data_IF_599205035419
#
_entry.id   IF_599205035419
#
_cell.length_a   1.000
_cell.length_b   1.000
_cell.length_c   1.000
_cell.angle_alpha   90.00
_cell.angle_beta   90.00
_cell.angle_gamma   90.00
#
_symmetry.space_group_name_H-M   'P 1'
#
loop_
_entity.id
_entity.type
_entity.pdbx_description
1 polymer ?
#
# COMPACT_ATOMS: atom_id res chain seq x y z
N UNK A 1 -6.86 -28.66 -21.57
CA UNK A 1 -4.95 -28.19 -21.23
C UNK A 1 -4.97 -26.89 -19.93
N UNK A 2 -4.75 -27.25 -19.00
CA UNK A 2 -5.00 -26.36 -18.09
C UNK A 2 -3.77 -24.84 -18.56
N UNK A 3 -4.08 -24.23 -18.36
CA UNK A 3 -3.57 -22.56 -18.47
C UNK A 3 -2.56 -22.53 -17.58
N UNK A 4 -1.22 -22.11 -18.30
CA UNK A 4 -0.03 -22.26 -16.79
C UNK A 4 -0.09 -20.87 -16.47
N UNK A 5 -1.13 -20.61 -15.83
CA UNK A 5 -1.09 -19.06 -14.40
C UNK A 5 0.30 -18.89 -14.43
N UNK A 6 1.08 -17.99 -14.73
CA UNK A 6 2.58 -17.15 -14.57
C UNK A 6 1.95 -17.17 -13.35
N UNK A 7 3.15 -17.75 -12.16
CA UNK A 7 3.00 -17.64 -10.99
C UNK A 7 3.72 -15.48 -10.71
N UNK A 8 3.61 -14.99 -10.87
CA UNK A 8 3.95 -13.95 -11.01
C UNK A 8 3.29 -13.27 -9.61
N UNK A 9 3.93 -12.66 -8.67
CA UNK A 9 4.27 -12.00 -7.31
C UNK A 9 3.21 -11.24 -7.82
N UNK A 10 2.43 -10.78 -6.87
CA UNK A 10 1.83 -9.45 -6.98
C UNK A 10 1.30 -9.00 -5.46
N UNK A 11 1.11 -7.72 -5.96
CA UNK A 11 0.76 -7.29 -3.96
C UNK A 11 -0.66 -6.40 -4.45
N UNK A 12 -1.51 -6.19 -3.99
CA UNK A 12 -2.41 -5.29 -3.43
C UNK A 12 -2.86 -4.43 -2.86
N UNK A 13 -2.92 -2.81 -3.03
CA UNK A 13 -2.57 -1.76 -2.50
C UNK A 13 -3.93 -1.24 -2.56
N UNK A 14 -4.62 -0.88 -1.18
CA UNK A 14 -6.04 -0.03 -1.33
C UNK A 14 -5.96 1.18 -1.72
N UNK A 15 -6.90 1.68 -2.39
CA UNK A 15 -6.58 2.81 -2.91
C UNK A 15 -7.52 3.97 -1.71
N UNK A 16 -7.13 3.93 -0.68
CA UNK A 16 -7.62 4.49 0.64
C UNK A 16 -6.38 5.17 1.28
N UNK A 17 -6.57 6.08 2.28
CA UNK A 17 -5.37 6.74 3.11
C UNK A 17 -4.40 6.84 2.86
N UNK A 18 -3.24 6.71 3.32
CA UNK A 18 -1.61 6.17 2.37
C UNK A 18 -1.26 6.62 1.38
N UNK A 19 -2.33 5.66 0.76
CA UNK A 19 -1.96 5.95 -0.75
C UNK A 19 -2.03 7.02 -1.34
N UNK A 20 -3.40 7.89 -1.25
CA UNK A 20 -2.73 9.14 -1.87
C UNK A 20 -1.77 9.95 -1.43
N UNK A 21 -0.63 9.51 -0.12
CA UNK A 21 0.49 10.20 -0.27
C UNK A 21 1.60 9.42 -0.87
N UNK A 22 1.65 7.88 -0.63
CA UNK A 22 2.88 7.43 -0.95
C UNK A 22 2.48 6.06 -1.90
N UNK A 23 1.82 6.46 -2.78
CA UNK A 23 1.49 4.92 -3.51
C UNK A 23 2.70 5.23 -4.41
N UNK A 24 2.82 6.37 -5.20
CA UNK A 24 4.36 6.56 -6.40
C UNK A 24 5.25 5.60 -5.76
N UNK A 25 5.47 5.92 -4.30
CA UNK A 25 6.66 5.34 -3.85
C UNK A 25 6.51 3.99 -4.26
N UNK A 26 5.43 3.20 -3.40
CA UNK A 26 5.12 1.61 -3.16
C UNK A 26 5.44 0.99 -4.57
N UNK A 27 4.73 1.72 -5.37
CA UNK A 27 4.36 1.55 -6.92
C UNK A 27 6.33 0.88 -7.59
N UNK A 28 6.76 2.33 -7.73
CA UNK A 28 8.19 1.97 -8.24
C UNK A 28 9.04 1.09 -7.07
N UNK A 29 8.75 0.85 -5.95
CA UNK A 29 9.79 0.11 -4.85
C UNK A 29 8.95 -1.66 -5.33
N UNK A 30 8.01 -1.82 -5.58
CA UNK A 30 7.66 -2.75 -5.44
C UNK A 30 7.44 -3.68 -7.06
N UNK A 31 7.24 -2.66 -7.86
CA UNK A 31 7.58 -3.16 -9.65
C UNK A 31 9.22 -3.36 -9.95
N UNK A 32 10.18 -2.66 -9.04
CA UNK A 32 11.56 -2.73 -9.51
C UNK A 32 11.85 -4.30 -8.89
N UNK A 33 11.52 -4.85 -7.85
CA UNK A 33 11.49 -5.89 -7.13
C UNK A 33 10.94 -7.13 -7.78
N UNK A 34 9.95 -7.02 -9.04
CA UNK A 34 9.56 -7.46 -9.61
C UNK A 34 7.86 -8.11 -9.07
N UNK A 35 7.71 -7.49 -8.19
CA UNK A 35 6.27 -7.54 -7.91
C UNK A 35 5.30 -7.32 -8.64
N UNK A 36 4.28 -7.48 -9.05
CA UNK A 36 3.44 -6.58 -9.54
C UNK A 36 2.08 -6.03 -8.86
N UNK A 37 2.30 -4.63 -9.15
CA UNK A 37 1.18 -3.68 -8.12
C UNK A 37 -0.32 -3.93 -8.88
N UNK A 38 -1.24 -4.51 -7.70
CA UNK A 38 -2.53 -4.39 -8.10
C UNK A 38 -3.24 -3.15 -7.25
N UNK A 39 -4.38 -2.67 -8.49
CA UNK A 39 -4.96 -1.38 -7.31
C UNK A 39 -6.27 -1.55 -6.93
N UNK A 40 -6.76 -1.59 -5.71
CA UNK A 40 -8.32 -1.75 -5.68
C UNK A 40 -8.94 -0.39 -6.78
N UNK A 41 -10.37 -0.37 -7.37
CA UNK A 41 -10.74 0.83 -8.27
C UNK A 41 -10.88 1.91 -7.29
N UNK A 42 -11.86 2.67 -8.37
CA UNK A 42 -12.43 4.15 -7.53
C UNK A 42 -13.13 4.08 -6.38
N UNK A 43 -12.91 4.71 -5.45
CA UNK A 43 -14.28 4.93 -4.13
C UNK A 43 -15.43 4.76 -5.00
N UNK A 44 -16.54 4.18 -4.67
CA UNK A 44 -18.44 4.07 -5.06
C UNK A 44 -18.25 3.76 -3.74
N UNK A 45 -20.24 3.82 -3.59
CA UNK A 45 -21.27 3.53 -2.70
C UNK A 45 -20.89 2.32 -2.47
N UNK A 46 -21.15 1.42 -3.24
CA UNK A 46 -21.42 0.03 -2.94
C UNK A 46 -19.69 0.16 -1.89
N UNK A 47 -18.56 0.57 -2.75
CA UNK A 47 -17.23 0.42 -1.43
C UNK A 47 -17.73 0.55 -0.60
N UNK A 48 -17.98 1.71 0.07
CA UNK A 48 -18.08 2.46 1.00
C UNK A 48 -19.17 1.22 1.82
N UNK A 49 -20.41 1.20 0.89
CA UNK A 49 -21.54 0.24 2.07
C UNK A 49 -21.34 -1.18 2.29
N UNK A 50 -20.14 -1.98 1.76
CA UNK A 50 -19.39 -3.36 1.82
C UNK A 50 -18.30 -2.89 2.93
N UNK A 51 -17.49 -2.24 2.67
CA UNK A 51 -16.48 -1.64 3.92
C UNK A 51 -17.36 -1.81 5.31
N UNK A 52 -18.58 -0.67 5.41
CA UNK A 52 -19.27 -0.44 6.56
C UNK A 52 -19.99 -1.60 6.77
N UNK A 53 -20.72 -2.76 6.43
CA UNK A 53 -21.32 -3.66 7.15
C UNK A 53 -20.18 -4.47 7.36
N UNK A 54 -18.90 -4.63 7.35
CA UNK A 54 -18.20 -5.69 8.09
C UNK A 54 -17.46 -5.14 9.75
N UNK A 55 -17.75 -3.53 9.49
CA UNK A 55 -17.28 -2.88 11.21
C UNK A 55 -18.51 -2.13 11.89
N UNK A 56 -18.31 -1.72 13.02
CA UNK A 56 -19.02 -1.17 13.82
C UNK A 56 -19.56 -0.22 13.46
N UNK A 57 -20.57 0.11 13.85
CA UNK A 57 -21.25 2.04 13.15
C UNK A 57 -20.01 2.87 13.66
N UNK A 58 -19.38 3.17 14.83
CA UNK A 58 -18.24 4.11 15.28
C UNK A 58 -17.73 3.82 14.91
N UNK A 59 -17.21 3.30 13.78
CA UNK A 59 -15.55 2.81 13.22
C UNK A 59 -16.03 4.38 11.68
N UNK A 60 -14.64 4.83 12.00
CA UNK A 60 -13.99 6.46 11.17
C UNK A 60 -15.01 6.17 9.51
N UNK A 61 -15.17 6.84 8.75
CA UNK A 61 -15.28 6.40 7.72
C UNK A 61 -13.78 6.21 6.51
N UNK A 62 -13.02 6.81 6.96
CA UNK A 62 -11.86 6.28 6.39
C UNK A 62 -11.56 4.76 6.29
N UNK A 63 -11.54 4.26 7.70
CA UNK A 63 -11.08 2.77 7.75
C UNK A 63 -12.79 1.98 7.53
N UNK A 64 -13.73 2.17 6.98
CA UNK A 64 -14.83 1.92 6.22
C UNK A 64 -14.70 1.73 4.88
N UNK A 65 -13.77 2.80 4.30
CA UNK A 65 -13.40 2.84 2.71
C UNK A 65 -12.15 1.72 2.89
N UNK A 66 -11.67 1.70 3.56
CA UNK A 66 -10.27 0.91 3.57
C UNK A 66 -10.84 -0.71 3.39
N UNK A 67 -11.57 -0.69 4.03
CA UNK A 67 -12.26 -2.42 4.53
C UNK A 67 -12.54 -2.35 3.06
N UNK A 68 -13.70 -1.64 2.70
CA UNK A 68 -14.18 -1.91 0.99
C UNK A 68 -13.60 -1.93 0.17
N UNK A 69 -12.09 -1.18 -0.13
CA UNK A 69 -10.77 -1.67 -0.97
C UNK A 69 -10.50 -2.53 -0.69
N UNK A 70 -10.07 -3.56 0.63
CA UNK A 70 -9.34 -4.40 0.43
C UNK A 70 -10.56 -5.92 0.13
N UNK A 71 -11.97 -5.57 -0.11
CA UNK A 71 -12.73 -6.30 -0.80
C UNK A 71 -12.85 -6.79 -1.87
N UNK A 72 -12.75 -5.11 -2.49
CA UNK A 72 -12.65 -5.29 -4.21
C UNK A 72 -11.01 -5.86 -4.52
N UNK A 73 -10.10 -5.80 -3.67
CA UNK A 73 -8.77 -6.42 -3.84
C UNK A 73 -9.04 -7.85 -4.28
N UNK A 74 -9.80 -8.70 -3.26
CA UNK A 74 -9.98 -9.90 -2.77
C UNK A 74 -11.02 -10.41 -4.30
N UNK A 75 -11.57 -9.52 -4.46
CA UNK A 75 -12.50 -9.88 -5.75
C UNK A 75 -11.77 -9.91 -7.15
N UNK A 76 -10.45 -9.19 -7.24
CA UNK A 76 -9.49 -9.29 -8.57
C UNK A 76 -8.69 -9.95 -8.15
N UNK A 77 -9.17 -11.29 -7.59
CA UNK A 77 -8.03 -12.13 -7.02
C UNK A 77 -6.58 -12.30 -6.67
N UNK A 78 -6.69 -10.87 -5.72
CA UNK A 78 -5.39 -10.66 -5.21
C UNK A 78 -5.56 -11.36 -3.70
N UNK A 79 -4.70 -11.65 -3.56
CA UNK A 79 -4.38 -13.06 -2.05
C UNK A 79 -3.43 -12.27 -1.23
N UNK A 80 -2.73 -10.95 -1.77
CA UNK A 80 -1.36 -10.75 -0.89
C UNK A 80 -1.67 -9.02 -0.91
N UNK A 81 -2.19 -8.71 -0.25
CA UNK A 81 -2.62 -6.94 0.42
C UNK A 81 -1.67 -6.67 1.46
N UNK A 82 -1.38 -5.14 0.94
CA UNK A 82 -0.62 -4.10 1.68
C UNK A 82 -1.08 -3.44 2.88
N UNK A 83 -1.00 -3.57 3.98
CA UNK A 83 -1.87 -3.02 5.15
C UNK A 83 -0.51 -2.55 6.22
N UNK A 84 0.03 -1.06 5.82
CA UNK A 84 1.17 -1.04 6.84
C UNK A 84 0.36 -0.77 8.21
N UNK A 85 1.10 -0.84 9.36
CA UNK A 85 0.84 -0.19 10.52
C UNK A 85 1.96 1.01 10.57
N UNK A 86 1.05 2.09 10.67
CA UNK A 86 2.01 3.27 10.68
C UNK A 86 1.70 3.84 12.26
N UNK A 87 2.71 3.84 12.88
CA UNK A 87 2.58 3.99 14.55
C UNK A 87 3.00 5.59 14.42
N UNK A 88 3.92 6.09 13.84
CA UNK A 88 4.70 7.54 13.92
C UNK A 88 5.20 7.24 12.36
N UNK A 89 4.97 9.24 12.08
CA UNK A 89 5.89 9.52 10.97
C UNK A 89 7.30 10.72 11.22
N UNK A 90 7.37 11.08 12.78
CA UNK A 90 8.28 11.65 12.97
C UNK A 90 8.24 11.49 14.98
N UNK A 91 9.35 11.84 15.11
CA UNK A 91 9.69 12.05 16.71
C UNK A 91 8.38 12.46 17.76
N UNK A 92 8.07 11.35 18.20
CA UNK A 92 6.71 11.63 19.02
C UNK A 92 5.59 12.30 18.39
N UNK A 93 5.83 12.11 17.39
CA UNK A 93 4.08 12.27 16.90
C UNK A 93 3.76 10.92 16.51
N UNK A 94 2.58 10.89 16.79
CA UNK A 94 1.92 9.22 16.67
C UNK A 94 0.83 9.47 16.06
N UNK A 95 0.49 8.32 15.29
CA UNK A 95 -0.77 8.01 14.33
C UNK A 95 -1.71 7.95 15.28
N UNK A 96 -3.07 7.97 14.91
CA UNK A 96 -4.35 7.58 15.67
C UNK A 96 -4.30 6.05 16.16
N UNK A 97 -4.94 5.43 16.95
CA UNK A 97 -5.08 4.30 17.36
C UNK A 97 -5.43 3.02 15.61
N UNK A 98 -6.28 3.42 15.72
CA UNK A 98 -7.18 2.74 14.30
C UNK A 98 -6.25 2.72 13.49
N UNK A 99 -5.07 3.53 12.94
CA UNK A 99 -4.22 3.68 11.58
C UNK A 99 -3.17 2.79 12.45
N UNK A 100 -2.49 2.74 13.21
CA UNK A 100 -1.14 2.29 14.39
C UNK A 100 -1.99 0.51 14.09
N UNK A 101 -3.36 0.24 14.71
CA UNK A 101 -3.45 -1.25 15.01
C UNK A 101 -4.64 -1.23 13.17
N UNK A 102 -3.99 -0.99 12.34
CA UNK A 102 -4.63 -1.27 11.11
C UNK A 102 -4.56 -2.64 10.71
N UNK A 103 -3.27 -3.29 10.35
CA UNK A 103 -3.42 -4.95 10.26
C UNK A 103 -4.00 -5.49 11.08
N UNK A 104 -4.41 -5.82 12.66
CA UNK A 104 -5.21 -6.15 13.16
C UNK A 104 -6.81 -5.79 13.26
N UNK A 105 -7.12 -4.53 13.11
CA UNK A 105 -8.38 -4.78 12.69
C UNK A 105 -8.76 -5.55 11.51
N UNK A 106 -8.26 -4.99 10.27
CA UNK A 106 -8.12 -5.90 9.17
C UNK A 106 -8.35 -7.36 9.48
N UNK A 107 -7.73 -8.22 9.78
CA UNK A 107 -7.35 -9.36 10.19
C UNK A 107 -9.18 -9.80 11.11
N UNK A 108 -9.51 -8.98 11.53
CA UNK A 108 -10.44 -9.20 12.50
C UNK A 108 -11.63 -8.94 11.76
N UNK A 109 -11.98 -8.22 10.91
CA UNK A 109 -12.80 -7.81 10.35
C UNK A 109 -12.83 -8.63 8.60
N UNK A 110 -12.58 -9.02 8.10
CA UNK A 110 -12.61 -9.68 6.77
C UNK A 110 -11.82 -11.07 6.85
N UNK A 111 -13.10 -11.89 7.47
CA UNK A 111 -13.04 -13.34 7.19
C UNK A 111 -13.02 -13.92 6.19
N UNK A 112 -11.97 -13.82 5.19
CA UNK A 112 -12.03 -14.01 3.70
C UNK A 112 -9.92 -14.73 4.29
N UNK A 113 -9.58 -15.74 3.47
CA UNK A 113 -8.50 -16.11 3.08
C UNK A 113 -7.77 -15.28 2.21
N UNK A 114 -6.32 -14.65 2.89
CA UNK A 114 -5.34 -13.65 2.40
C UNK A 114 -4.25 -13.47 3.37
N UNK A 115 -3.39 -13.14 2.43
CA UNK A 115 -2.02 -12.94 3.47
C UNK A 115 -2.59 -11.07 3.10
N UNK A 116 -1.87 -10.68 4.74
CA UNK A 116 -1.98 -9.36 4.96
C UNK A 116 -0.52 -9.19 4.94
N UNK A 117 0.31 -7.98 4.11
CA UNK A 117 1.91 -7.89 4.29
C UNK A 117 1.95 -6.76 4.65
N UNK A 118 1.88 -7.31 6.03
CA UNK A 118 2.15 -6.25 7.58
C UNK A 118 3.65 -5.74 7.25
N UNK A 119 3.43 -4.56 7.49
CA UNK A 119 4.86 -3.93 7.74
C UNK A 119 4.82 -2.70 8.58
N UNK A 120 5.21 -2.83 10.01
CA UNK A 120 5.27 -1.47 10.95
C UNK A 120 6.40 -0.32 10.44
N UNK A 121 5.90 0.84 10.38
CA UNK A 121 6.85 2.18 10.59
C UNK A 121 6.81 2.80 11.93
N UNK A 122 7.76 2.83 12.53
CA UNK A 122 7.84 3.63 13.32
C UNK A 122 9.06 4.59 13.85
N UNK A 123 8.75 6.14 13.85
CA UNK A 123 9.58 6.90 13.47
C UNK A 123 9.99 7.97 14.92
N UNK A 124 9.06 7.37 16.09
CA UNK A 124 8.91 7.76 17.38
C UNK A 124 10.13 7.93 17.81
N UNK A 125 11.48 6.36 17.85
CA UNK A 125 12.37 6.04 18.72
C UNK A 125 13.44 6.23 17.20
N UNK A 126 14.93 6.51 17.67
CA UNK A 126 15.59 6.69 16.71
C UNK A 126 16.29 5.79 15.68
N UNK A 127 16.09 4.39 16.17
CA UNK A 127 16.19 3.28 15.24
C UNK A 127 15.49 2.33 14.52
N UNK A 128 13.52 2.61 14.52
CA UNK A 128 13.00 1.94 13.59
C UNK A 128 12.78 2.59 12.05
N UNK A 129 13.98 2.55 11.30
CA UNK A 129 13.43 3.29 10.17
C UNK A 129 12.95 2.60 8.63
N UNK A 130 12.87 3.80 7.98
CA UNK A 130 11.86 2.71 6.24
C UNK A 130 12.68 1.75 6.05
N UNK A 131 14.32 1.85 6.50
CA UNK A 131 14.61 0.47 5.56
C UNK A 131 14.24 -0.91 6.03
N UNK A 132 14.22 -0.55 7.51
CA UNK A 132 13.76 -2.14 8.37
C UNK A 132 11.74 -1.97 8.00
N UNK A 133 11.14 -1.53 7.60
CA UNK A 133 9.72 -1.29 7.31
C UNK A 133 9.96 -1.95 5.93
N UNK A 134 10.89 -1.55 5.03
CA UNK A 134 10.59 -2.28 3.62
C UNK A 134 11.21 -3.42 4.04
N UNK A 135 12.17 -4.52 4.58
CA UNK A 135 12.36 -5.36 4.72
C UNK A 135 11.37 -6.30 5.12
N UNK A 136 10.17 -5.63 6.02
CA UNK A 136 9.57 -6.50 6.86
C UNK A 136 8.12 -6.82 5.42
N UNK A 137 7.78 -5.69 4.66
CA UNK A 137 7.11 -5.10 3.29
C UNK A 137 7.08 -6.69 2.48
N UNK A 138 8.61 -6.92 2.18
CA UNK A 138 8.82 -7.70 1.11
C UNK A 138 9.46 -9.26 1.78
N UNK A 139 9.31 -9.71 2.86
CA UNK A 139 9.11 -11.12 4.11
C UNK A 139 8.46 -12.45 3.16
N UNK A 140 6.89 -11.65 2.74
CA UNK A 140 5.92 -12.34 2.20
C UNK A 140 6.27 -12.62 0.97
N UNK A 141 7.09 -11.90 0.38
CA UNK A 141 7.46 -12.70 -0.98
C UNK A 141 9.04 -13.16 -1.38
N UNK A 142 9.67 -13.60 -0.06
CA UNK A 142 10.95 -14.68 0.35
C UNK A 142 12.01 -13.31 -0.33
N UNK A 143 12.08 -12.30 -0.30
CA UNK A 143 12.80 -11.38 -0.77
C UNK A 143 13.65 -10.84 0.60
N UNK A 144 14.93 -10.98 0.62
CA UNK A 144 16.02 -10.98 1.64
C UNK A 144 17.50 -10.29 1.17
N UNK A 145 17.89 -9.97 0.21
CA UNK A 145 19.04 -9.30 -0.62
C UNK A 145 18.63 -7.72 -0.35
N UNK A 146 19.39 -7.37 0.91
CA UNK A 146 19.44 -5.81 1.17
C UNK A 146 19.96 -4.80 0.31
N UNK A 147 20.79 -5.16 -0.61
CA UNK A 147 21.50 -4.87 -2.06
C UNK A 147 20.60 -4.74 -2.67
N UNK A 148 19.32 -5.43 -2.87
CA UNK A 148 18.03 -5.46 -3.70
C UNK A 148 16.87 -4.43 -3.32
N UNK A 149 16.76 -4.51 -2.13
CA UNK A 149 16.10 -4.03 -1.63
C UNK A 149 16.04 -2.32 -1.24
N UNK A 150 17.31 -2.18 -1.25
CA UNK A 150 18.11 -0.91 -1.51
C UNK A 150 17.71 -0.18 -2.51
N UNK A 151 18.42 -0.94 -3.57
CA UNK A 151 17.98 -1.18 -4.43
C UNK A 151 16.59 0.01 -5.51
N UNK A 152 16.22 -1.14 -4.85
CA UNK A 152 14.12 -0.98 -5.17
C UNK A 152 13.70 0.31 -4.25
N UNK A 153 13.99 0.90 -2.88
CA UNK A 153 14.23 1.84 -1.89
C UNK A 153 14.13 3.10 -3.07
N UNK A 154 15.41 2.93 -3.78
CA UNK A 154 16.02 4.06 -4.72
C UNK A 154 15.22 4.64 -5.76
N UNK A 155 14.58 3.76 -6.28
CA UNK A 155 13.61 3.39 -7.28
C UNK A 155 12.26 4.18 -7.18
N UNK A 156 11.65 3.74 -6.05
CA UNK A 156 10.28 4.28 -5.53
C UNK A 156 10.54 5.67 -5.46
N UNK A 157 11.66 6.38 -4.18
CA UNK A 157 12.21 7.66 -4.64
C UNK A 157 11.94 8.56 -5.50
N UNK A 158 12.88 7.67 -6.78
CA UNK A 158 12.56 8.78 -8.29
C UNK A 158 11.27 8.83 -8.12
N UNK A 159 10.00 7.68 -8.63
CA UNK A 159 9.09 7.72 -9.08
C UNK A 159 8.42 8.77 -7.94
N UNK A 160 8.44 8.86 -7.08
CA UNK A 160 7.84 9.90 -6.02
C UNK A 160 8.08 11.43 -6.34
N UNK A 161 9.39 11.27 -6.24
CA UNK A 161 9.82 13.21 -6.85
C UNK A 161 9.36 13.35 -8.05
N UNK A 162 9.83 12.35 -9.13
CA UNK A 162 8.95 12.75 -10.36
C UNK A 162 7.32 13.08 -10.09
N UNK A 163 6.61 12.24 -9.40
CA UNK A 163 5.05 12.40 -9.21
C UNK A 163 5.32 14.07 -8.62
N UNK A 164 6.12 14.45 -7.70
CA UNK A 164 5.74 15.46 -6.90
C UNK A 164 5.96 16.53 -7.68
N UNK A 165 7.12 16.61 -9.08
CA UNK A 165 7.49 17.71 -9.24
C UNK A 165 6.37 17.58 -10.65
N UNK A 166 5.37 16.41 -10.88
CA UNK A 166 4.26 17.47 -11.68
C UNK A 166 3.50 17.82 -11.18
N UNK A 167 2.75 17.55 -9.61
CA UNK A 167 1.97 17.57 -9.39
C UNK A 167 2.67 19.17 -8.61
N UNK A 168 3.78 19.82 -8.73
CA UNK A 168 4.05 21.06 -8.33
C UNK A 168 4.14 21.85 -9.34
N UNK A 169 3.34 21.32 -10.95
CA UNK A 169 3.93 21.92 -11.94
C UNK A 169 2.13 21.90 -12.68
N UNK A 170 1.17 21.92 -11.71
CA UNK A 170 0.04 21.31 -11.97
C UNK A 170 -0.97 20.85 -12.91
N UNK A 171 0.03 19.52 -12.89
CA UNK A 171 -0.34 18.41 -13.61
C UNK A 171 -1.75 17.55 -12.85
N UNK A 172 -3.11 17.49 -13.13
CA UNK A 172 -4.13 16.75 -12.21
C UNK A 172 -3.28 15.07 -11.90
N UNK A 173 -3.34 14.77 -10.09
CA UNK A 173 -2.81 13.83 -9.67
C UNK A 173 -2.90 12.11 -10.44
N UNK A 174 -4.06 11.79 -10.92
CA UNK A 174 -3.99 10.59 -11.93
C UNK A 174 -3.56 10.67 -12.93
N UNK A 175 -2.85 11.66 -13.77
CA UNK A 175 -2.34 11.74 -15.35
C UNK A 175 -0.33 12.12 -14.80
N UNK A 176 -0.57 13.00 -13.62
CA UNK A 176 1.18 13.06 -12.77
C UNK A 176 1.22 11.65 -12.75
N UNK A 177 0.62 10.94 -12.10
CA UNK A 177 1.06 9.57 -11.07
C UNK A 177 1.09 8.46 -12.48
N UNK A 178 0.19 8.39 -13.69
CA UNK A 178 0.64 7.69 -15.22
C UNK A 178 2.07 8.16 -15.85
N UNK A 179 2.32 9.43 -15.78
CA UNK A 179 3.68 9.45 -15.77
C UNK A 179 4.83 9.45 -14.82
N UNK A 180 4.60 9.11 -13.85
CA UNK A 180 5.37 8.68 -13.03
C UNK A 180 6.18 7.26 -12.71
N UNK A 181 4.78 6.72 -13.07
CA UNK A 181 4.85 5.15 -13.88
C UNK A 181 6.00 4.85 -14.97
N UNK A 182 5.81 5.83 -15.80
CA UNK A 182 6.39 5.28 -16.80
C UNK A 182 7.73 5.91 -16.89
N UNK A 183 8.43 6.58 -15.99
CA UNK A 183 9.20 7.16 -15.55
C UNK A 183 9.92 8.84 -16.54
N UNK A 184 8.49 9.29 -17.14
CA UNK A 184 8.42 10.29 -17.86
C UNK A 184 8.55 11.37 -17.04
N UNK A 185 9.31 12.64 -16.65
CA UNK A 185 9.25 13.73 -16.75
C UNK A 185 9.05 14.63 -17.35
N UNK A 186 7.83 15.32 -17.29
CA UNK A 186 7.45 16.54 -18.50
C UNK A 186 7.98 18.04 -18.11
#
# INVERSE_FOLDING_TARGET
MPTETSNQMQIGIPRAMSYFNYFPFWYGFFEDLGIKVVISDKTTKQTMSEGSALVVSETCLPIKVYVGHILNLLEKGVDKIFVPSIQSIDHKIYNCSKIRGLPDLIKNVVKKDFTIVDATLDKSEKNQGLYEFLKEAVKPFGITDEKRIKAASKEGWKVMNNFKIMLNSGIPFEKALNYAKKGQVV
#
